data_IF_766858292916
#
_entry.id   IF_766858292916
#
_cell.length_a   1.000
_cell.length_b   1.000
_cell.length_c   1.000
_cell.angle_alpha   90.00
_cell.angle_beta   90.00
_cell.angle_gamma   90.00
#
_symmetry.space_group_name_H-M   'P 1'
#
loop_
_entity.id
_entity.type
_entity.pdbx_description
1 polymer ?
#
# COMPACT_ATOMS: atom_id res chain seq x y z
N UNK A 1 1.73 20.36 4.23
CA UNK A 1 2.28 19.51 3.26
C UNK A 1 0.48 18.83 3.12
N UNK A 2 0.53 18.00 2.26
CA UNK A 2 -0.60 17.75 2.01
C UNK A 2 -0.96 16.01 2.94
N UNK A 3 -1.33 16.30 3.74
CA UNK A 3 -2.35 15.11 4.58
C UNK A 3 -3.08 13.79 4.12
N UNK A 4 -2.12 12.74 3.93
CA UNK A 4 -2.79 11.62 3.33
C UNK A 4 -3.72 11.33 3.84
N UNK A 5 -4.44 11.08 3.19
CA UNK A 5 -5.93 9.88 3.91
C UNK A 5 -6.42 8.81 3.54
N UNK A 6 -7.01 8.03 3.58
CA UNK A 6 -7.79 6.94 3.27
C UNK A 6 -8.59 7.35 1.97
N UNK A 7 -8.75 6.66 0.37
CA UNK A 7 -9.52 6.44 -0.10
C UNK A 7 -11.07 5.85 -0.80
N UNK A 8 -11.98 6.24 -0.53
CA UNK A 8 -12.74 5.52 -0.94
C UNK A 8 -13.45 5.38 -2.21
N UNK A 9 -13.54 4.00 -3.29
CA UNK A 9 -13.91 4.48 -4.62
C UNK A 9 -15.67 4.41 -4.26
N UNK A 10 -15.98 4.68 -5.54
CA UNK A 10 -17.52 4.40 -5.98
C UNK A 10 -17.47 3.08 -6.04
N UNK A 11 -16.49 2.88 -7.52
CA UNK A 11 -16.17 1.79 -8.59
C UNK A 11 -14.97 0.84 -7.92
N UNK A 12 -14.77 -0.39 -8.03
CA UNK A 12 -13.85 -0.82 -6.96
C UNK A 12 -12.40 -1.48 -8.65
N UNK A 13 -11.22 -0.94 -7.77
CA UNK A 13 -9.93 -1.05 -8.15
C UNK A 13 -10.09 -2.37 -7.84
N UNK A 14 -9.19 -3.01 -9.30
CA UNK A 14 -9.36 -4.78 -9.52
C UNK A 14 -7.28 -4.40 -9.74
N UNK A 15 -7.03 -5.65 -8.79
CA UNK A 15 -5.23 -5.68 -9.10
C UNK A 15 -4.93 -7.19 -9.01
N UNK A 16 -4.52 -7.45 -9.67
CA UNK A 16 -4.08 -8.84 -9.55
C UNK A 16 -3.20 -9.25 -8.69
N UNK A 17 -3.25 -10.07 -8.01
CA UNK A 17 -1.98 -10.80 -6.97
C UNK A 17 -1.26 -12.12 -8.26
N UNK A 18 0.24 -11.28 -7.18
CA UNK A 18 1.28 -11.92 -7.93
C UNK A 18 1.06 -13.42 -7.66
N UNK A 19 1.16 -14.20 -6.45
CA UNK A 19 1.37 -15.59 -6.70
C UNK A 19 -0.13 -16.54 -7.27
N UNK A 20 -1.34 -15.91 -6.54
CA UNK A 20 -2.73 -17.02 -6.74
C UNK A 20 -3.10 -16.20 -8.25
N UNK A 21 -2.51 -15.35 -8.66
CA UNK A 21 -3.01 -15.10 -10.35
C UNK A 21 -4.55 -14.27 -10.66
N UNK A 22 -5.25 -14.27 -9.10
CA UNK A 22 -6.55 -13.35 -9.28
C UNK A 22 -6.54 -12.57 -8.83
N UNK A 23 -7.78 -11.82 -9.15
CA UNK A 23 -7.93 -10.56 -9.25
C UNK A 23 -8.41 -10.25 -7.69
N UNK A 24 -7.62 -9.63 -7.36
CA UNK A 24 -8.24 -8.41 -6.27
C UNK A 24 -9.11 -7.31 -6.16
N UNK A 25 -9.99 -7.24 -5.38
CA UNK A 25 -11.20 -6.16 -5.64
C UNK A 25 -11.00 -5.39 -4.34
N UNK A 26 -10.77 -4.26 -4.38
CA UNK A 26 -11.12 -2.80 -3.56
C UNK A 26 -11.85 -1.86 -3.38
N UNK A 27 -12.25 -1.60 -2.85
CA UNK A 27 -13.14 -0.29 -2.54
C UNK A 27 -12.39 1.23 -1.96
N UNK A 28 -11.47 0.48 -1.25
CA UNK A 28 -10.48 1.55 -0.25
C UNK A 28 -8.83 1.24 -0.95
N UNK A 29 -8.67 2.77 -0.97
CA UNK A 29 -6.93 2.32 -0.72
C UNK A 29 -6.04 4.06 -0.23
N UNK A 30 -5.19 3.74 -0.38
CA UNK A 30 -4.15 5.48 -0.35
C UNK A 30 -3.38 5.35 -1.27
N UNK A 31 -3.11 6.85 -1.37
CA UNK A 31 -2.06 6.83 -2.80
C UNK A 31 -0.84 7.93 -2.35
N UNK A 32 0.03 6.96 -2.72
CA UNK A 32 1.67 7.35 -1.61
C UNK A 32 2.36 8.06 -2.46
N UNK A 33 3.48 9.09 -2.66
CA UNK A 33 4.35 9.56 -3.43
C UNK A 33 5.18 8.35 -3.62
N UNK A 34 5.56 8.00 -4.77
CA UNK A 34 6.57 7.05 -5.40
C UNK A 34 8.00 7.12 -4.76
N UNK A 35 8.77 8.69 -4.13
CA UNK A 35 9.66 8.58 -3.07
C UNK A 35 9.63 8.04 -1.76
N UNK A 36 8.05 8.14 -1.52
CA UNK A 36 7.97 7.94 -0.08
C UNK A 36 7.82 6.39 0.10
N UNK A 37 7.33 5.55 -1.03
CA UNK A 37 6.92 4.38 -1.24
C UNK A 37 8.33 3.05 -1.45
N UNK A 38 9.12 4.11 -2.24
CA UNK A 38 10.77 3.57 -2.40
C UNK A 38 11.17 3.50 -0.88
N UNK A 39 11.11 4.81 0.25
CA UNK A 39 11.78 4.52 1.68
C UNK A 39 11.30 3.35 2.33
N UNK A 40 9.41 3.00 2.08
CA UNK A 40 8.90 2.25 2.65
C UNK A 40 9.82 0.69 2.60
N UNK A 41 9.77 0.72 1.35
CA UNK A 41 10.17 -0.77 0.44
C UNK A 41 11.59 -1.33 0.67
N UNK A 42 11.98 -0.06 0.77
CA UNK A 42 13.54 -0.09 1.40
C UNK A 42 13.68 -0.50 2.97
N UNK A 43 12.92 -0.19 4.07
CA UNK A 43 12.53 -0.87 5.30
C UNK A 43 11.78 -1.76 5.77
N UNK A 44 11.32 -2.41 4.53
CA UNK A 44 10.92 -3.83 5.09
C UNK A 44 12.24 -4.90 5.74
N UNK A 45 11.31 -4.86 6.75
CA UNK A 45 12.24 -6.89 7.08
C UNK A 45 12.05 -8.03 6.21
N UNK A 46 13.15 -9.30 6.80
CA UNK A 46 12.76 -9.89 5.29
C UNK A 46 11.62 -10.85 5.31
N UNK A 47 10.54 -11.18 6.86
CA UNK A 47 9.47 -11.48 6.54
C UNK A 47 7.75 -10.55 5.13
N UNK A 48 8.47 -9.17 5.96
CA UNK A 48 7.10 -8.48 5.44
C UNK A 48 8.01 -8.41 3.76
N UNK A 49 8.90 -7.86 3.62
CA UNK A 49 9.21 -8.78 1.72
C UNK A 49 9.20 -9.64 1.27
N UNK A 50 8.89 -10.48 2.27
CA UNK A 50 8.64 -11.84 1.50
C UNK A 50 7.01 -12.17 1.25
N UNK A 51 6.21 -11.56 1.95
CA UNK A 51 4.93 -11.16 2.12
C UNK A 51 4.41 -10.37 0.82
N UNK A 52 5.06 -9.55 0.74
CA UNK A 52 4.97 -8.01 -0.13
C UNK A 52 5.15 -8.51 -1.78
N UNK A 53 6.53 -9.45 -1.48
CA UNK A 53 6.90 -10.59 -2.68
C UNK A 53 5.49 -11.47 -3.45
N UNK A 54 5.09 -12.17 -2.52
CA UNK A 54 3.85 -12.86 -2.49
C UNK A 54 2.95 -12.29 -3.12
N UNK A 55 2.37 -10.88 -2.65
CA UNK A 55 1.48 -10.65 -3.65
C UNK A 55 2.07 -9.40 -5.22
N UNK A 56 2.49 -8.84 -4.65
CA UNK A 56 3.27 -7.82 -6.00
C UNK A 56 4.56 -7.75 -6.38
N UNK A 57 5.48 -9.09 -6.36
CA UNK A 57 6.54 -8.99 -6.85
C UNK A 57 7.11 -9.05 -8.43
N UNK A 58 5.68 -9.29 -9.58
CA UNK A 58 5.88 -8.49 -10.45
C UNK A 58 5.49 -6.65 -11.07
N UNK A 59 4.95 -6.67 -10.18
CA UNK A 59 4.36 -4.94 -10.60
C UNK A 59 5.87 -4.08 -10.07
N UNK A 60 6.21 -3.02 -11.46
CA UNK A 60 7.06 -2.16 -11.48
C UNK A 60 6.77 -0.85 -10.19
N UNK A 61 7.55 -0.56 -9.43
CA UNK A 61 7.76 0.37 -8.48
C UNK A 61 7.96 1.74 -9.48
N UNK A 62 6.43 2.12 -9.52
CA UNK A 62 6.68 3.51 -10.37
C UNK A 62 5.58 4.19 -10.45
N UNK A 63 5.13 5.41 -10.46
CA UNK A 63 3.60 6.38 -10.23
C UNK A 63 2.96 5.37 -11.25
N UNK A 64 1.63 5.89 -11.26
CA UNK A 64 0.21 5.01 -11.95
C UNK A 64 0.36 3.55 -11.48
N UNK A 65 1.02 3.17 -10.57
CA UNK A 65 0.94 1.37 -10.14
C UNK A 65 0.25 1.26 -8.86
N UNK A 66 -0.41 0.21 -9.25
CA UNK A 66 -1.51 -0.80 -8.43
C UNK A 66 -0.77 -1.65 -7.53
N UNK A 67 -0.53 -1.62 -5.82
CA UNK A 67 -0.94 -2.71 -5.27
C UNK A 67 -1.79 -2.99 -4.05
N UNK A 68 -1.41 -4.53 -4.30
CA UNK A 68 -2.19 -5.03 -3.28
C UNK A 68 -1.74 -4.72 -1.52
N UNK A 69 -2.90 -3.77 -0.90
CA UNK A 69 -2.05 -3.55 0.03
C UNK A 69 -2.74 -4.61 1.08
N UNK A 70 -2.44 -5.21 2.53
CA UNK A 70 -2.83 -5.83 3.50
C UNK A 70 -1.76 -5.72 4.85
N UNK A 71 -2.87 -6.00 6.09
CA UNK A 71 -2.59 -5.59 7.13
C UNK A 71 -1.25 -5.08 7.56
N UNK A 72 -0.16 -5.99 7.52
CA UNK A 72 1.42 -5.90 7.31
C UNK A 72 1.62 -4.86 7.14
N UNK A 73 1.48 -4.74 5.85
CA UNK A 73 1.79 -3.33 4.67
C UNK A 73 1.28 -2.00 5.17
N UNK A 74 -0.11 -2.07 5.60
CA UNK A 74 -0.61 -1.21 6.12
C UNK A 74 0.02 -0.20 7.65
N UNK A 75 0.48 -1.28 8.76
CA UNK A 75 1.23 -0.95 10.06
C UNK A 75 2.33 -0.32 9.46
N UNK A 76 3.47 -1.08 8.46
CA UNK A 76 4.33 -0.03 7.86
C UNK A 76 4.40 1.17 7.28
N UNK A 77 3.76 1.28 6.99
CA UNK A 77 3.02 2.40 5.90
C UNK A 77 2.59 3.88 7.11
N UNK A 78 1.57 3.46 8.11
CA UNK A 78 1.65 4.26 9.19
C UNK A 78 2.48 4.72 10.07
N UNK A 79 3.74 3.76 10.40
CA UNK A 79 4.55 4.11 11.21
C UNK A 79 5.47 4.69 10.35
N UNK A 80 5.60 4.33 9.14
CA UNK A 80 6.53 5.46 8.38
C UNK A 80 6.20 7.14 8.32
N UNK A 81 4.78 7.35 8.21
CA UNK A 81 3.82 8.75 8.03
C UNK A 81 4.15 9.33 9.51
N UNK A 82 4.09 8.67 10.47
CA UNK A 82 3.79 8.79 11.75
C UNK A 82 5.38 9.37 12.41
N UNK A 83 6.43 8.51 12.12
CA UNK A 83 7.52 8.53 12.42
C UNK A 83 8.08 10.24 11.61
N UNK A 84 8.04 9.68 10.60
CA UNK A 84 8.64 11.10 9.09
C UNK A 84 8.29 12.01 8.89
N UNK A 85 6.75 12.06 9.07
CA UNK A 85 6.01 12.88 8.80
C UNK A 85 4.99 14.00 9.70
N UNK A 86 4.87 13.31 10.43
CA UNK A 86 4.41 13.73 11.79
C UNK A 86 2.54 13.79 11.37
N UNK A 87 2.24 12.54 10.39
CA UNK A 87 1.27 12.42 9.96
C UNK A 87 0.47 11.34 10.59
N UNK A 88 -0.58 11.32 10.71
CA UNK A 88 -1.69 10.09 10.88
C UNK A 88 -2.52 9.70 9.75
N UNK A 89 -2.61 8.35 8.83
CA UNK A 89 -3.46 8.32 8.13
C UNK A 89 -4.64 7.09 8.55
N UNK A 90 -5.80 8.10 8.73
CA UNK A 90 -7.09 7.65 9.29
C UNK A 90 -7.55 5.92 8.99
N UNK A 91 -8.24 5.21 9.83
CA UNK A 91 -9.04 4.04 9.01
C UNK A 91 -7.53 3.10 8.53
N UNK A 92 -6.59 3.42 7.93
CA UNK A 92 -5.22 2.20 7.37
C UNK A 92 -5.61 0.93 8.32
N UNK A 93 -5.13 1.20 9.57
CA UNK A 93 -4.72 0.24 10.83
C UNK A 93 -6.32 -0.54 10.80
N UNK A 94 -7.03 -1.02 10.22
CA UNK A 94 -8.33 -1.27 10.67
C UNK A 94 -8.36 -2.94 10.45
N UNK A 95 -7.63 -3.61 9.66
CA UNK A 95 -7.33 -5.19 9.75
C UNK A 95 -8.30 -5.47 8.14
N UNK A 96 -8.53 -4.32 7.32
CA UNK A 96 -9.59 -4.53 6.06
C UNK A 96 -8.23 -4.56 5.37
N UNK A 97 -8.15 -5.09 3.82
CA UNK A 97 -7.35 -4.98 2.82
C UNK A 97 -7.69 -3.61 2.11
N UNK A 98 -6.66 -3.49 1.51
CA UNK A 98 -6.98 -2.09 0.84
C UNK A 98 -5.99 -1.95 -0.63
N UNK A 99 -6.05 -1.51 -1.64
CA UNK A 99 -5.23 -0.76 -2.22
C UNK A 99 -3.95 0.40 -2.37
N UNK A 100 -2.82 0.40 -2.64
CA UNK A 100 -1.72 1.15 -2.69
C UNK A 100 -1.74 2.14 -4.10
N UNK A 101 -2.02 2.80 -4.52
CA UNK A 101 -1.12 3.71 -5.62
C UNK A 101 -0.25 4.96 -5.19
N UNK A 102 1.10 3.95 -6.39
CA UNK A 102 1.73 5.01 -6.33
C UNK A 102 1.23 6.53 -7.36
N UNK A 103 1.93 7.55 -7.02
CA UNK A 103 1.46 8.90 -7.54
C UNK A 103 2.50 9.60 -7.95
#
# INVERSE_FOLDING_TARGET
MKQISMVTEATPINIQHHTYKRECRYTRGVHIPLADIEIILNGLNEDTLAYFEFHNIAKEIKAGTFLNGYAGLANIISDYYKQEKDSEILELTNGRDFYVKII
#
